data_IF_091905450976
#
_entry.id   IF_091905450976
#
_cell.length_a   1.000
_cell.length_b   1.000
_cell.length_c   1.000
_cell.angle_alpha   90.00
_cell.angle_beta   90.00
_cell.angle_gamma   90.00
#
_symmetry.space_group_name_H-M   'P 1'
#
loop_
_entity.id
_entity.type
_entity.pdbx_description
1 polymer ?
#
# COMPACT_ATOMS: atom_id res chain seq x y z
N UNK A 1 11.27 22.32 -9.36
CA UNK A 1 12.80 20.60 -9.88
C UNK A 1 13.25 21.00 -10.97
N UNK A 2 14.50 21.41 -10.58
CA UNK A 2 15.64 21.96 -11.36
C UNK A 2 16.13 20.26 -11.79
N UNK A 3 15.71 20.66 -13.09
CA UNK A 3 16.68 18.83 -13.86
C UNK A 3 15.32 17.85 -14.26
N UNK A 4 13.88 18.26 -14.00
CA UNK A 4 13.12 16.76 -14.21
C UNK A 4 12.59 16.99 -15.67
N UNK A 5 12.90 15.56 -15.90
CA UNK A 5 12.06 15.16 -17.07
C UNK A 5 10.95 14.40 -17.36
N UNK A 6 10.11 14.51 -18.62
CA UNK A 6 9.16 14.24 -18.67
C UNK A 6 8.38 12.62 -17.92
N UNK A 7 9.36 11.66 -18.02
CA UNK A 7 9.35 10.56 -17.30
C UNK A 7 9.33 10.35 -15.81
N UNK A 8 10.45 11.53 -14.98
CA UNK A 8 10.56 11.54 -13.83
C UNK A 8 8.87 11.84 -13.38
N UNK A 9 8.30 13.45 -13.58
CA UNK A 9 7.19 13.51 -13.85
C UNK A 9 5.84 12.72 -13.49
N UNK A 10 5.88 12.01 -15.05
CA UNK A 10 4.74 10.92 -15.15
C UNK A 10 5.28 9.82 -13.61
N UNK A 11 6.70 9.17 -13.46
CA UNK A 11 7.10 8.05 -11.98
C UNK A 11 6.67 8.88 -10.91
N UNK A 12 6.95 10.12 -10.77
CA UNK A 12 6.66 10.94 -9.20
C UNK A 12 5.03 10.99 -9.31
N UNK A 13 4.21 11.38 -10.34
CA UNK A 13 2.82 11.29 -9.97
C UNK A 13 2.33 9.95 -9.91
N UNK A 14 2.58 8.77 -10.56
CA UNK A 14 2.07 7.73 -10.08
C UNK A 14 2.45 6.78 -8.88
N UNK A 15 4.09 6.97 -8.46
CA UNK A 15 4.14 6.71 -7.39
C UNK A 15 3.25 7.78 -6.12
N UNK A 16 3.17 8.90 -6.24
CA UNK A 16 3.16 9.65 -5.24
C UNK A 16 1.01 9.17 -4.95
N UNK A 17 0.58 8.87 -6.36
CA UNK A 17 -0.62 8.59 -5.81
C UNK A 17 -0.88 7.22 -5.38
N UNK A 18 -0.12 5.79 -5.65
CA UNK A 18 -0.04 5.15 -4.84
C UNK A 18 0.04 5.10 -3.32
N UNK A 19 1.50 5.64 -3.03
CA UNK A 19 1.87 6.19 -1.39
C UNK A 19 0.67 6.99 -0.46
N UNK A 20 -0.45 7.97 -1.42
CA UNK A 20 -1.70 8.52 -0.74
C UNK A 20 -2.62 7.51 -0.61
N UNK A 21 -2.90 6.98 -1.39
CA UNK A 21 -3.98 5.52 -1.42
C UNK A 21 -3.72 4.67 0.02
N UNK A 22 -2.36 4.08 -0.15
CA UNK A 22 -1.83 3.40 1.40
C UNK A 22 -2.20 4.27 2.32
N UNK A 23 -1.65 5.76 2.72
CA UNK A 23 -1.91 6.45 3.78
C UNK A 23 -3.58 6.64 4.50
N UNK A 24 -4.30 6.72 3.20
CA UNK A 24 -5.89 6.81 3.34
C UNK A 24 -6.00 5.71 4.09
N UNK A 25 -5.51 4.48 3.47
CA UNK A 25 -5.78 2.87 4.22
C UNK A 25 -5.42 2.71 5.56
N UNK A 26 -4.15 3.21 5.38
CA UNK A 26 -3.49 3.19 6.98
C UNK A 26 -4.78 3.75 7.73
N UNK A 27 -5.01 5.20 7.80
CA UNK A 27 -6.11 6.06 9.08
C UNK A 27 -7.17 6.18 8.82
N UNK A 28 -7.93 5.04 7.59
CA UNK A 28 -9.09 4.61 7.87
C UNK A 28 -9.54 3.47 8.80
N UNK A 29 -7.82 2.34 8.78
CA UNK A 29 -7.82 0.93 9.65
C UNK A 29 -9.17 0.45 9.07
N UNK A 30 -9.37 0.14 7.60
CA UNK A 30 -10.01 -0.69 6.87
C UNK A 30 -9.38 -1.11 5.51
N UNK A 31 -9.51 -2.27 4.73
CA UNK A 31 -9.27 -2.36 3.57
C UNK A 31 -10.50 -3.44 2.97
N UNK A 32 -10.20 -4.64 3.00
CA UNK A 32 -10.71 -5.75 2.87
C UNK A 32 -11.15 -6.17 3.66
N UNK A 33 -10.45 -6.25 4.99
CA UNK A 33 -11.15 -6.69 6.32
C UNK A 33 -10.84 -5.61 7.23
N UNK A 34 -11.34 -5.34 8.76
CA UNK A 34 -10.89 -4.87 9.39
C UNK A 34 -9.15 -4.80 9.71
N UNK A 35 -8.04 -3.66 9.84
CA UNK A 35 -7.22 -3.23 9.83
C UNK A 35 -6.38 -3.66 11.35
N UNK A 36 -5.46 -4.91 11.75
CA UNK A 36 -4.91 -4.51 12.71
C UNK A 36 -4.23 -2.95 12.83
N UNK A 37 -3.31 -2.39 14.12
CA UNK A 37 -2.63 -1.49 14.46
C UNK A 37 -1.17 -2.05 13.51
N UNK A 38 -0.53 -3.18 13.71
CA UNK A 38 0.82 -4.00 12.98
C UNK A 38 0.68 -3.54 11.70
N UNK A 39 -0.26 -3.96 10.91
CA UNK A 39 -1.26 -4.01 9.42
C UNK A 39 -0.83 -2.52 8.87
N UNK A 40 -1.40 -1.50 10.12
CA UNK A 40 -1.59 -0.04 10.10
C UNK A 40 -0.05 0.23 9.81
N UNK A 41 0.79 -0.10 10.78
CA UNK A 41 2.08 0.42 10.71
C UNK A 41 2.88 0.16 8.98
N UNK A 42 2.56 -1.42 9.03
CA UNK A 42 3.18 -1.68 7.85
C UNK A 42 2.68 -1.26 6.40
N UNK A 43 1.36 -0.83 6.21
CA UNK A 43 1.17 0.27 5.37
C UNK A 43 1.90 1.50 5.58
N UNK A 44 1.81 2.23 6.52
CA UNK A 44 2.49 3.53 6.59
C UNK A 44 3.98 3.32 6.37
N UNK A 45 4.43 2.54 6.75
CA UNK A 45 6.13 2.16 6.10
C UNK A 45 6.17 2.40 4.35
N UNK A 46 5.22 1.56 3.95
CA UNK A 46 5.03 0.76 2.53
C UNK A 46 5.01 2.48 1.83
N UNK A 47 3.88 3.14 2.30
CA UNK A 47 3.30 4.41 1.80
C UNK A 47 4.83 5.73 2.02
N UNK A 48 5.21 5.62 2.75
CA UNK A 48 6.60 6.53 3.65
C UNK A 48 7.87 6.40 2.35
N UNK A 49 7.75 4.60 2.34
CA UNK A 49 8.88 4.26 1.22
C UNK A 49 8.53 4.82 0.16
N UNK A 50 7.27 4.88 -1.01
CA UNK A 50 7.23 5.48 -2.25
C UNK A 50 6.94 6.79 -2.11
N UNK A 51 8.53 7.46 -2.25
CA UNK A 51 8.76 8.96 -2.10
C UNK A 51 9.54 8.93 -3.99
N UNK A 52 9.56 9.62 -4.60
CA UNK A 52 10.17 9.94 -5.79
C UNK A 52 11.57 9.29 -5.84
N UNK A 53 11.63 8.28 -6.59
CA UNK A 53 13.17 7.88 -6.48
C UNK A 53 12.67 5.94 -6.68
N UNK A 54 13.79 5.76 -7.93
CA UNK A 54 13.47 4.31 -8.26
C UNK A 54 13.41 2.81 -7.33
N UNK A 55 14.69 3.38 -6.21
CA UNK A 55 14.41 2.31 -5.43
C UNK A 55 13.89 2.25 -4.49
N UNK A 56 13.79 3.35 -3.83
CA UNK A 56 12.71 3.39 -2.72
C UNK A 56 11.25 3.31 -3.15
N UNK A 57 10.68 3.80 -4.36
CA UNK A 57 9.28 3.41 -5.08
C UNK A 57 9.10 1.91 -5.07
N UNK A 58 10.20 0.59 -5.63
CA UNK A 58 9.93 -0.29 -5.69
C UNK A 58 10.13 -1.41 -4.26
N UNK A 59 10.77 -0.41 -3.38
CA UNK A 59 10.66 -1.22 -1.69
C UNK A 59 9.48 -1.37 -1.38
N UNK A 60 8.35 0.47 -1.60
CA UNK A 60 7.65 0.54 -1.19
C UNK A 60 5.67 0.01 -1.47
N UNK A 61 6.56 -0.21 -3.31
CA UNK A 61 5.75 -1.39 -3.60
C UNK A 61 5.63 -2.71 -3.23
N UNK A 62 6.78 -3.23 -3.37
CA UNK A 62 7.05 -4.38 -2.28
C UNK A 62 6.70 -4.87 -1.74
N UNK A 63 6.64 -3.96 -0.33
CA UNK A 63 5.97 -3.91 0.56
C UNK A 63 4.25 -3.65 0.79
N UNK A 64 3.96 -2.67 -0.04
CA UNK A 64 2.56 -3.09 -0.54
C UNK A 64 1.96 -4.03 -1.21
N UNK A 65 2.39 -4.40 -2.06
CA UNK A 65 1.92 -6.00 -2.86
C UNK A 65 1.99 -6.84 -1.57
N UNK A 66 3.26 -7.55 -1.18
CA UNK A 66 3.34 -8.49 -0.19
C UNK A 66 1.58 -8.38 1.04
N UNK A 67 1.76 -7.15 1.47
CA UNK A 67 0.72 -6.73 2.22
C UNK A 67 -0.82 -6.94 1.67
N UNK A 68 -0.60 -6.44 0.49
CA UNK A 68 -2.07 -6.83 -0.46
C UNK A 68 -2.48 -8.47 -0.55
N UNK A 69 -1.04 -9.37 -0.26
CA UNK A 69 -1.29 -10.90 -0.76
C UNK A 69 -1.67 -11.02 0.69
N UNK A 70 -1.37 -11.03 1.87
CA UNK A 70 -1.58 -10.96 2.74
C UNK A 70 -3.19 -10.95 3.22
N UNK A 71 -3.62 -10.20 2.84
CA UNK A 71 -5.23 -9.36 3.03
C UNK A 71 -6.00 -10.27 2.51
N UNK A 72 -5.27 -10.35 1.26
CA UNK A 72 -6.58 -11.33 0.32
C UNK A 72 -6.76 -12.56 0.58
N UNK A 73 -5.58 -13.47 1.23
CA UNK A 73 -5.77 -14.45 2.03
C UNK A 73 -6.94 -14.66 3.04
N UNK A 74 -6.38 -13.18 3.66
CA UNK A 74 -7.30 -13.46 5.20
C UNK A 74 -8.97 -12.96 5.12
N UNK A 75 -9.50 -12.07 3.79
CA UNK A 75 -10.44 -12.14 2.96
C UNK A 75 -11.11 -13.41 2.78
N UNK A 76 -10.30 -14.14 2.05
CA UNK A 76 -10.92 -15.32 1.58
C UNK A 76 -11.29 -16.62 3.27
N UNK A 77 -10.51 -16.29 3.76
CA UNK A 77 -10.54 -17.18 5.17
C UNK A 77 -12.18 -16.93 6.03
N UNK A 78 -11.69 -15.37 6.16
CA UNK A 78 -12.87 -15.08 6.72
C UNK A 78 -14.83 -15.58 6.01
N UNK A 79 -14.46 -14.68 4.66
CA UNK A 79 -15.92 -15.60 4.27
C UNK A 79 -16.08 -17.18 3.87
N UNK A 80 -15.37 -17.99 3.78
CA UNK A 80 -15.08 -19.39 4.07
C UNK A 80 -15.71 -19.57 5.46
N UNK A 81 -14.95 -19.10 6.39
CA UNK A 81 -16.13 -19.24 7.40
C UNK A 81 -17.29 -18.99 7.88
N UNK A 82 -17.68 -17.55 7.70
CA UNK A 82 -19.06 -16.99 7.60
C UNK A 82 -19.92 -18.02 6.97
N UNK A 83 -19.64 -18.74 5.53
CA UNK A 83 -20.50 -19.95 4.73
C UNK A 83 -20.65 -21.76 6.02
N UNK A 84 -19.39 -21.32 6.78
CA UNK A 84 -19.67 -22.82 7.54
C UNK A 84 -20.44 -22.44 9.03
N UNK A 85 -20.60 -21.13 8.88
CA UNK A 85 -21.28 -20.88 10.27
C UNK A 85 -23.02 -20.78 10.45
#
# INVERSE_FOLDING_TARGET
MINATRWSIAQAAVTRSIGIIAISVTFGGFYHTPLSVLERLWLLAAALLVVPGTFTDLMGLGLGAAFYLLERRREVERAHLETVA
#
